data_IF_907026974444
#
_entry.id   IF_907026974444
#
_cell.length_a   1.000
_cell.length_b   1.000
_cell.length_c   1.000
_cell.angle_alpha   90.00
_cell.angle_beta   90.00
_cell.angle_gamma   90.00
#
_symmetry.space_group_name_H-M   'P 1'
#
loop_
_entity.id
_entity.type
_entity.pdbx_description
1 polymer ?
#
# COMPACT_ATOMS: atom_id res chain seq x y z
N UNK A 1 7.04 2.81 6.06
CA UNK A 1 6.63 2.90 4.86
C UNK A 1 7.04 4.30 4.48
N UNK A 2 6.38 5.37 5.18
CA UNK A 2 6.48 6.89 5.01
C UNK A 2 8.16 7.35 5.39
N UNK A 3 9.04 7.03 6.46
CA UNK A 3 10.42 7.54 6.85
C UNK A 3 11.09 7.18 5.42
N UNK A 4 11.01 5.76 4.74
CA UNK A 4 11.51 5.31 3.25
C UNK A 4 11.57 6.17 2.16
N UNK A 5 10.34 6.41 1.90
CA UNK A 5 9.58 7.26 1.27
C UNK A 5 10.56 9.05 0.88
N UNK A 6 10.12 9.31 2.63
CA UNK A 6 10.87 10.81 2.82
C UNK A 6 11.86 11.28 2.74
N UNK A 7 12.58 9.85 3.26
CA UNK A 7 13.98 9.89 3.28
C UNK A 7 14.43 9.82 1.69
N UNK A 8 14.10 9.02 0.64
CA UNK A 8 14.29 8.90 -0.68
C UNK A 8 14.18 10.35 -1.70
N UNK A 9 12.58 10.79 -0.95
CA UNK A 9 12.35 12.12 -1.66
C UNK A 9 12.87 13.53 -1.15
N UNK A 10 13.15 13.41 -0.33
CA UNK A 10 14.03 14.53 -0.16
C UNK A 10 15.84 14.28 -0.08
N UNK A 11 16.39 13.18 -0.20
CA UNK A 11 17.59 12.85 -1.06
C UNK A 11 17.69 13.42 -2.63
N UNK A 12 16.21 12.84 -3.14
CA UNK A 12 16.78 13.25 -4.71
C UNK A 12 15.78 14.91 -5.32
N UNK A 13 15.49 15.31 -3.71
CA UNK A 13 14.76 16.40 -3.93
C UNK A 13 15.70 17.70 -5.24
N UNK A 14 16.87 17.78 -5.16
CA UNK A 14 18.24 18.51 -6.26
C UNK A 14 18.47 17.55 -7.76
N UNK A 15 18.00 16.22 -7.51
CA UNK A 15 18.65 15.60 -9.04
C UNK A 15 17.77 16.18 -10.30
N UNK A 16 18.22 16.61 -10.91
CA UNK A 16 17.56 17.44 -11.99
C UNK A 16 16.66 16.23 -12.99
N UNK A 17 17.44 15.31 -13.34
CA UNK A 17 16.99 14.25 -13.69
C UNK A 17 15.53 13.75 -13.23
N UNK A 18 15.45 13.30 -11.88
CA UNK A 18 14.46 12.72 -10.78
C UNK A 18 13.27 13.92 -10.61
N UNK A 19 13.78 15.41 -10.84
CA UNK A 19 12.12 16.02 -10.71
C UNK A 19 11.73 16.06 -11.78
N UNK A 20 12.31 15.32 -13.35
CA UNK A 20 11.46 15.87 -14.10
C UNK A 20 9.99 15.19 -14.46
N UNK A 21 9.21 15.69 -14.59
CA UNK A 21 8.04 15.44 -14.76
C UNK A 21 7.45 14.39 -15.49
N UNK A 22 6.69 13.55 -15.35
CA UNK A 22 6.23 12.27 -16.36
C UNK A 22 5.11 13.15 -17.20
N UNK A 23 4.75 12.92 -18.39
CA UNK A 23 4.28 13.42 -19.25
C UNK A 23 2.39 12.42 -19.03
N UNK A 24 1.58 13.10 -19.36
CA UNK A 24 0.52 12.99 -19.19
C UNK A 24 -0.10 12.40 -17.50
N UNK A 25 0.43 12.62 -16.58
CA UNK A 25 0.93 11.92 -15.46
C UNK A 25 0.17 12.83 -14.23
N UNK A 26 -0.32 14.31 -14.84
CA UNK A 26 -0.56 15.68 -14.48
C UNK A 26 0.29 16.70 -13.03
N UNK A 27 1.77 16.47 -13.66
CA UNK A 27 2.38 17.05 -12.93
C UNK A 27 3.66 16.09 -12.24
N UNK A 28 3.05 14.84 -12.29
CA UNK A 28 4.13 14.07 -11.40
C UNK A 28 5.68 13.74 -11.39
N UNK A 29 6.12 13.87 -10.53
CA UNK A 29 8.13 13.91 -10.95
C UNK A 29 8.04 12.13 -10.79
N UNK A 30 9.32 12.01 -11.37
CA UNK A 30 9.52 10.65 -11.36
C UNK A 30 10.73 10.15 -10.26
N UNK A 31 10.70 11.24 -9.04
CA UNK A 31 11.11 10.90 -7.93
C UNK A 31 10.51 10.32 -6.88
N UNK A 32 8.91 10.83 -6.98
CA UNK A 32 7.68 10.51 -6.26
C UNK A 32 7.63 8.78 -6.10
N UNK A 33 7.69 8.70 -7.89
CA UNK A 33 7.25 7.09 -8.23
C UNK A 33 8.47 6.01 -7.82
N UNK A 34 10.31 6.53 -7.88
CA UNK A 34 11.04 5.65 -7.67
C UNK A 34 10.76 5.61 -6.02
N UNK A 35 10.61 6.32 -5.06
CA UNK A 35 10.19 6.38 -3.83
C UNK A 35 9.12 5.91 -3.47
N UNK A 36 8.09 6.12 -4.26
CA UNK A 36 7.23 4.89 -4.07
C UNK A 36 7.44 3.71 -4.49
N UNK A 37 8.32 2.84 -5.48
CA UNK A 37 8.50 1.76 -5.84
C UNK A 37 9.48 1.15 -4.23
N UNK A 38 10.49 1.60 -4.35
CA UNK A 38 11.68 1.38 -3.14
C UNK A 38 10.90 1.30 -1.78
N UNK A 39 9.96 2.39 -1.30
CA UNK A 39 9.39 2.33 0.31
C UNK A 39 8.08 1.35 -0.29
N UNK A 40 7.89 1.17 -1.11
CA UNK A 40 7.11 -0.45 -1.45
C UNK A 40 7.52 -1.71 -1.29
N UNK A 41 8.73 -1.98 -1.75
CA UNK A 41 9.98 -2.84 -1.69
C UNK A 41 10.19 -3.27 -0.40
N UNK A 42 10.59 -2.23 0.43
CA UNK A 42 10.82 -2.13 1.88
C UNK A 42 9.82 -2.41 2.70
N UNK A 43 8.34 -2.15 2.00
CA UNK A 43 7.19 -2.79 2.82
C UNK A 43 6.90 -3.94 2.94
N UNK A 44 7.44 -4.79 1.55
CA UNK A 44 6.71 -5.70 1.14
C UNK A 44 7.58 -6.76 1.80
N UNK A 45 9.23 -6.71 2.13
CA UNK A 45 9.78 -7.58 3.17
C UNK A 45 9.59 -7.41 4.79
N UNK A 46 8.77 -6.34 5.09
CA UNK A 46 8.93 -6.33 6.47
C UNK A 46 7.47 -6.47 6.60
N UNK A 47 6.77 -6.36 6.09
CA UNK A 47 4.89 -6.83 6.13
C UNK A 47 4.58 -8.34 5.66
N UNK A 48 5.33 -9.17 4.89
CA UNK A 48 4.84 -10.21 4.39
C UNK A 48 5.20 -11.72 5.86
N UNK A 49 6.14 -11.58 6.53
CA UNK A 49 5.91 -12.54 7.87
C UNK A 49 4.96 -12.05 8.67
N UNK A 50 4.65 -11.09 8.89
CA UNK A 50 3.14 -10.44 10.19
C UNK A 50 1.99 -10.94 9.03
N UNK A 51 1.71 -10.54 7.81
CA UNK A 51 0.37 -10.92 7.03
C UNK A 51 0.80 -12.68 6.91
N UNK A 52 1.32 -13.20 6.91
CA UNK A 52 1.69 -14.97 6.69
C UNK A 52 1.23 -14.84 7.98
N UNK A 53 2.02 -14.62 9.07
CA UNK A 53 1.22 -15.00 10.16
C UNK A 53 0.24 -14.78 11.29
N UNK A 54 -0.94 -13.63 10.62
CA UNK A 54 -1.90 -13.07 10.83
C UNK A 54 -3.23 -14.14 10.15
N UNK A 55 -2.54 -14.65 8.82
CA UNK A 55 -3.43 -15.41 8.14
C UNK A 55 -3.60 -16.68 8.28
N UNK A 56 -2.51 -17.32 9.05
CA UNK A 56 -2.28 -18.80 9.42
C UNK A 56 -3.11 -18.80 10.70
N UNK A 57 -3.08 -17.52 11.44
CA UNK A 57 -3.64 -17.57 12.86
C UNK A 57 -5.23 -17.65 12.66
N UNK A 58 -5.42 -16.79 11.59
CA UNK A 58 -7.10 -16.40 11.39
C UNK A 58 -7.79 -17.77 10.60
N UNK A 59 -7.28 -18.84 9.97
CA UNK A 59 -7.47 -19.76 9.62
C UNK A 59 -7.72 -21.47 10.21
N UNK A 60 -6.71 -20.75 11.21
CA UNK A 60 -6.74 -21.95 12.55
C UNK A 60 -5.53 -22.76 12.31
N UNK A 61 -4.56 -22.39 11.25
CA UNK A 61 -3.64 -23.59 10.59
C UNK A 61 -2.39 -23.38 11.52
N UNK A 62 -1.06 -24.46 11.80
CA UNK A 62 -0.09 -23.71 12.37
C UNK A 62 1.01 -22.97 11.23
N UNK A 63 1.89 -22.23 12.11
CA UNK A 63 2.65 -21.22 11.15
C UNK A 63 4.12 -22.30 11.04
N UNK A 64 4.86 -22.45 9.97
CA UNK A 64 6.30 -22.51 9.50
C UNK A 64 7.32 -21.82 9.56
N UNK A 65 7.90 -22.04 10.04
CA UNK A 65 9.30 -20.44 9.65
C UNK A 65 9.55 -20.47 8.23
N UNK A 66 9.93 -21.82 7.29
CA UNK A 66 10.12 -22.09 6.24
C UNK A 66 9.23 -21.61 5.21
N UNK A 67 8.13 -21.14 5.69
CA UNK A 67 6.95 -21.06 4.69
C UNK A 67 6.69 -19.27 4.89
N UNK A 68 7.47 -18.99 5.88
CA UNK A 68 7.24 -17.05 6.11
C UNK A 68 6.65 -16.00 4.62
N UNK A 69 7.55 -16.60 3.85
CA UNK A 69 7.82 -16.08 2.11
C UNK A 69 6.83 -16.71 1.41
N UNK A 70 6.09 -17.67 1.95
CA UNK A 70 4.61 -18.22 1.14
C UNK A 70 3.88 -16.86 0.19
N UNK A 71 3.86 -16.78 -0.67
CA UNK A 71 3.01 -15.79 -1.57
C UNK A 71 3.74 -14.16 -1.49
N UNK A 72 4.90 -14.30 -1.21
CA UNK A 72 6.07 -13.48 -1.81
C UNK A 72 5.86 -12.50 -3.02
N UNK A 73 5.55 -13.77 -3.98
CA UNK A 73 5.44 -13.17 -5.35
C UNK A 73 4.49 -12.31 -5.56
N UNK A 74 3.11 -12.48 -4.86
CA UNK A 74 2.34 -11.79 -4.97
C UNK A 74 2.60 -10.73 -4.33
N UNK A 75 3.00 -10.69 -2.73
CA UNK A 75 2.76 -9.59 -1.68
C UNK A 75 3.96 -8.84 -2.31
N UNK A 76 4.90 -8.80 -2.80
CA UNK A 76 6.11 -8.10 -3.94
C UNK A 76 5.45 -6.61 -4.57
N UNK A 77 4.88 -7.50 -6.04
CA UNK A 77 4.42 -6.23 -6.63
C UNK A 77 2.99 -5.59 -6.06
N UNK A 78 2.20 -6.47 -5.18
CA UNK A 78 0.86 -5.78 -4.49
C UNK A 78 1.78 -4.43 -3.71
N UNK A 79 2.44 -4.86 -2.71
CA UNK A 79 3.10 -3.96 -2.14
C UNK A 79 4.03 -2.56 -2.77
N UNK A 80 4.25 -2.83 -4.32
CA UNK A 80 4.87 -1.90 -4.92
C UNK A 80 3.89 -1.29 -5.64
N UNK A 81 2.96 -0.93 -6.22
CA UNK A 81 1.69 -1.14 -6.94
C UNK A 81 0.66 0.02 -5.31
N UNK A 82 0.75 -0.60 -4.50
CA UNK A 82 -0.16 0.30 -3.52
C UNK A 82 0.61 1.46 -3.38
N UNK A 83 1.68 1.15 -2.69
CA UNK A 83 2.44 2.42 -2.40
C UNK A 83 2.82 3.17 -3.44
N UNK A 84 2.76 2.73 -4.55
CA UNK A 84 3.32 4.33 -5.95
C UNK A 84 1.83 4.75 -6.28
N UNK A 85 0.69 4.10 -6.40
CA UNK A 85 -0.35 5.01 -6.14
C UNK A 85 -0.79 5.56 -5.13
N UNK A 86 -0.48 5.00 -3.59
CA UNK A 86 -0.80 5.70 -2.45
C UNK A 86 -0.15 7.38 -2.74
N UNK A 87 0.94 7.35 -2.93
CA UNK A 87 2.04 8.48 -2.94
C UNK A 87 1.78 9.00 -4.04
N UNK A 88 1.57 8.63 -5.07
CA UNK A 88 0.65 9.42 -6.84
C UNK A 88 -0.31 10.18 -6.12
N UNK A 89 -1.39 10.06 -5.07
CA UNK A 89 -2.53 10.46 -5.51
C UNK A 89 -2.61 11.21 -4.29
N UNK A 90 -1.42 11.01 -3.13
CA UNK A 90 -1.31 12.27 -2.00
C UNK A 90 -0.56 13.69 -2.47
N UNK A 91 0.35 13.44 -3.70
CA UNK A 91 1.08 13.89 -4.07
C UNK A 91 0.45 15.19 -5.07
N UNK A 92 -0.48 14.55 -5.79
CA UNK A 92 -1.66 15.13 -6.54
C UNK A 92 -2.47 16.04 -5.83
N UNK A 93 -3.24 15.71 -4.71
CA UNK A 93 -3.77 16.54 -3.95
C UNK A 93 -2.71 17.31 -3.39
N UNK A 94 -1.58 17.15 -2.91
CA UNK A 94 -0.80 18.59 -2.48
C UNK A 94 -0.68 19.50 -3.68
N UNK A 95 -0.50 19.13 -4.48
CA UNK A 95 -0.41 19.65 -5.45
C UNK A 95 -1.30 21.18 -6.45
N UNK A 96 -2.62 20.06 -5.97
CA UNK A 96 -4.10 20.72 -6.72
C UNK A 96 -5.00 21.11 -5.57
N UNK A 97 -4.75 21.45 -4.72
CA UNK A 97 -5.22 21.37 -3.37
C UNK A 97 -4.55 21.74 -1.88
N UNK A 98 -5.08 22.64 -1.29
CA UNK A 98 -5.05 23.16 -0.13
C UNK A 98 -5.29 22.36 1.45
N UNK A 99 -6.07 21.24 0.70
CA UNK A 99 -6.30 20.10 1.75
C UNK A 99 -5.60 19.75 2.74
N UNK A 100 -4.48 19.38 2.56
CA UNK A 100 -3.74 19.12 3.51
C UNK A 100 -2.89 20.11 4.69
N UNK A 101 -3.59 21.49 4.71
CA UNK A 101 -3.12 22.53 5.62
C UNK A 101 -3.99 22.26 6.48
N UNK A 102 -5.18 21.39 6.74
CA UNK A 102 -5.99 21.48 7.76
C UNK A 102 -6.24 19.84 7.84
N UNK A 103 -6.32 19.79 9.16
CA UNK A 103 -6.38 18.03 9.85
C UNK A 103 -7.41 17.32 9.04
N UNK A 104 -8.56 17.71 8.78
CA UNK A 104 -10.29 17.47 7.93
C UNK A 104 -9.57 16.71 6.92
N UNK A 105 -9.18 18.00 6.47
CA UNK A 105 -8.37 17.47 4.45
C UNK A 105 -7.06 16.48 4.21
N UNK A 106 -5.93 16.92 5.58
CA UNK A 106 -5.23 15.69 5.48
C UNK A 106 -5.59 14.12 5.96
N UNK A 107 -6.62 13.85 6.66
CA UNK A 107 -7.84 12.78 6.98
C UNK A 107 -8.48 12.13 5.65
N UNK A 108 -9.32 13.18 4.87
CA UNK A 108 -9.79 12.61 3.45
C UNK A 108 -8.98 12.62 2.50
N UNK A 109 -7.70 12.94 2.24
CA UNK A 109 -6.63 12.97 1.29
C UNK A 109 -5.93 11.74 1.44
N UNK A 110 -5.20 11.36 2.98
CA UNK A 110 -4.69 10.10 2.81
C UNK A 110 -5.90 9.09 2.71
N UNK A 111 -7.17 8.84 3.27
CA UNK A 111 -8.67 7.96 3.46
C UNK A 111 -9.02 8.03 2.08
N UNK A 112 -8.71 8.66 0.99
CA UNK A 112 -8.98 8.43 -0.01
C UNK A 112 -8.23 7.77 -0.91
N UNK A 113 -7.11 8.56 -0.85
CA UNK A 113 -5.47 8.21 -1.37
C UNK A 113 -5.61 6.22 -0.95
N UNK A 114 -5.94 5.69 -0.13
CA UNK A 114 -5.67 4.61 0.65
C UNK A 114 -6.58 3.40 -0.24
N UNK A 115 -7.98 3.98 -0.39
CA UNK A 115 -9.39 3.37 -0.72
C UNK A 115 -9.16 3.36 -2.45
N UNK A 116 -8.54 4.53 -2.93
CA UNK A 116 -8.24 4.35 -4.54
C UNK A 116 -6.64 3.46 -4.64
N UNK A 117 -5.98 3.48 -4.05
CA UNK A 117 -4.84 2.18 -4.30
C UNK A 117 -5.14 1.34 -3.86
N UNK A 118 -6.19 0.69 -2.76
CA UNK A 118 -6.49 -0.48 -2.35
C UNK A 118 -7.51 -1.28 -3.68
N UNK A 119 -8.24 -0.11 -4.20
CA UNK A 119 -9.11 -0.51 -5.34
C UNK A 119 -8.68 -1.20 -6.27
N UNK A 120 -7.79 -0.71 -7.05
CA UNK A 120 -6.19 -1.30 -7.43
C UNK A 120 -5.37 -2.08 -7.77
N UNK A 121 -5.63 -2.54 -6.13
CA UNK A 121 -4.93 -3.86 -5.84
C UNK A 121 -5.39 -4.98 -5.04
N UNK A 122 -6.69 -4.71 -5.35
CA UNK A 122 -7.99 -5.77 -4.37
C UNK A 122 -7.70 -7.09 -5.39
N UNK A 123 -7.72 -7.49 -6.32
CA UNK A 123 -7.29 -8.71 -6.93
C UNK A 123 -6.31 -9.67 -6.69
N UNK A 124 -5.06 -8.71 -5.96
CA UNK A 124 -4.11 -9.09 -5.71
C UNK A 124 -3.70 -9.54 -4.55
N UNK A 125 -4.69 -8.55 -3.77
CA UNK A 125 -4.87 -9.00 -2.24
C UNK A 125 -5.79 -10.27 -2.17
N UNK A 126 -6.82 -10.47 -2.70
CA UNK A 126 -7.66 -11.48 -3.01
C UNK A 126 -7.01 -13.20 -3.58
N UNK A 127 -5.55 -13.04 -4.51
CA UNK A 127 -4.97 -13.89 -4.72
C UNK A 127 -4.37 -14.28 -3.34
N UNK A 128 -3.84 -13.14 -3.07
CA UNK A 128 -2.22 -13.61 -2.12
C UNK A 128 -3.02 -14.17 -0.85
N UNK A 129 -4.29 -13.89 -0.49
CA UNK A 129 -4.92 -14.37 0.78
C UNK A 129 -5.27 -15.70 0.43
N UNK A 130 -5.82 -16.38 -0.40
CA UNK A 130 -5.87 -17.21 -0.97
C UNK A 130 -4.65 -18.48 -0.99
N UNK A 131 -3.34 -17.45 -1.70
CA UNK A 131 -2.40 -18.20 -1.40
C UNK A 131 -1.74 -18.29 -0.20
N UNK A 132 -2.26 -17.50 0.78
CA UNK A 132 -1.67 -18.05 2.24
C UNK A 132 -2.51 -18.54 2.91
N UNK A 133 -3.76 -18.43 2.68
CA UNK A 133 -4.74 -19.69 3.23
C UNK A 133 -4.62 -21.15 3.14
N UNK A 134 -4.04 -21.19 1.83
CA UNK A 134 -4.03 -22.41 2.06
C UNK A 134 -5.15 -23.67 1.12
N UNK A 135 -5.90 -23.00 0.84
CA UNK A 135 -7.30 -23.11 0.57
C UNK A 135 -7.44 -24.75 -0.28
N UNK A 136 -8.01 -26.09 0.20
CA UNK A 136 -8.12 -27.00 -0.12
C UNK A 136 -9.40 -27.29 -1.11
N UNK A 137 -8.13 -27.33 -2.85
CA UNK A 137 -9.05 -27.06 -3.86
C UNK A 137 -8.83 -26.50 -5.13
N UNK A 138 -8.12 -25.24 -4.53
CA UNK A 138 -7.57 -24.25 -4.88
C UNK A 138 -6.50 -24.01 -5.29
N UNK A 139 -5.73 -24.77 -6.67
CA UNK A 139 -4.30 -25.07 -7.30
C UNK A 139 -3.76 -24.69 -6.61
N UNK A 140 -2.21 -25.03 -6.81
CA UNK A 140 -0.53 -24.28 -6.06
C UNK A 140 -0.53 -22.95 -7.08
N UNK A 141 -0.65 -22.72 -7.94
CA UNK A 141 -0.26 -21.81 -9.11
C UNK A 141 -1.11 -20.43 -8.79
N UNK A 142 -0.56 -19.24 -8.99
CA UNK A 142 -1.47 -17.82 -8.62
C UNK A 142 -2.28 -17.65 -9.66
N UNK A 143 -2.20 -18.39 -10.95
CA UNK A 143 -2.86 -19.16 -12.31
C UNK A 143 -4.06 -19.79 -12.07
N UNK A 144 -4.09 -20.56 -11.63
CA UNK A 144 -5.30 -21.57 -11.12
C UNK A 144 -6.08 -21.03 -9.91
N UNK A 145 -5.44 -20.10 -9.54
CA UNK A 145 -6.39 -19.21 -8.42
C UNK A 145 -6.97 -18.57 -9.00
N UNK A 146 -6.70 -17.53 -9.82
CA UNK A 146 -7.12 -17.02 -10.62
C UNK A 146 -8.48 -17.55 -11.24
N UNK A 147 -7.78 -18.81 -11.94
CA UNK A 147 -8.72 -19.09 -12.83
C UNK A 147 -10.40 -19.88 -12.18
N UNK A 148 -10.13 -19.97 -10.58
CA UNK A 148 -10.94 -20.75 -9.76
C UNK A 148 -11.80 -19.85 -9.26
N UNK A 149 -11.63 -18.49 -8.73
CA UNK A 149 -12.30 -17.52 -8.64
C UNK A 149 -13.07 -17.00 -10.09
N UNK A 150 -12.28 -16.83 -11.03
CA UNK A 150 -13.07 -16.68 -12.56
C UNK A 150 -14.17 -17.13 -12.52
N UNK A 151 -13.81 -18.54 -12.39
CA UNK A 151 -14.87 -19.67 -12.99
C UNK A 151 -16.44 -19.77 -11.89
N UNK A 152 -15.95 -19.67 -10.54
CA UNK A 152 -17.04 -20.03 -9.89
C UNK A 152 -17.59 -18.29 -8.81
N UNK A 153 -17.14 -17.16 -9.28
CA UNK A 153 -17.81 -15.73 -9.14
C UNK A 153 -17.54 -14.78 -10.25
N UNK A 154 -16.84 -15.28 -11.31
CA UNK A 154 -16.90 -14.16 -12.50
C UNK A 154 -15.53 -13.42 -11.91
N UNK A 155 -15.43 -12.04 -12.88
CA UNK A 155 -14.79 -10.85 -12.59
C UNK A 155 -15.14 -10.12 -11.31
N UNK A 156 -16.25 -10.15 -10.59
CA UNK A 156 -16.76 -9.77 -9.59
C UNK A 156 -15.97 -10.29 -8.18
N UNK A 157 -15.59 -11.61 -8.60
CA UNK A 157 -15.44 -12.25 -7.44
C UNK A 157 -14.01 -11.91 -7.04
N UNK A 158 -12.94 -11.11 -7.77
CA UNK A 158 -11.82 -10.23 -7.10
C UNK A 158 -12.00 -9.33 -6.25
N UNK A 159 -13.07 -8.50 -6.43
CA UNK A 159 -13.59 -7.73 -5.54
C UNK A 159 -14.52 -7.80 -4.35
N UNK A 160 -14.70 -8.92 -4.37
CA UNK A 160 -15.77 -9.90 -3.14
C UNK A 160 -14.89 -9.44 -1.76
N UNK A 161 -15.57 -8.61 -0.52
CA UNK A 161 -15.14 -7.98 0.43
C UNK A 161 -14.49 -6.74 0.44
N UNK A 162 -14.66 -6.16 -0.86
CA UNK A 162 -13.60 -4.67 -0.98
C UNK A 162 -14.16 -3.77 0.05
N UNK A 163 -15.87 -3.65 -0.35
CA UNK A 163 -16.22 -2.48 1.00
C UNK A 163 -15.96 -2.72 2.34
N UNK A 164 -16.14 -3.67 3.04
CA UNK A 164 -15.65 -3.58 4.37
C UNK A 164 -14.35 -3.43 4.42
N UNK A 165 -13.64 -3.83 3.74
CA UNK A 165 -11.59 -3.87 3.74
C UNK A 165 -11.52 -2.13 3.30
N UNK A 166 -12.15 -1.61 2.80
CA UNK A 166 -12.41 0.03 2.11
C UNK A 166 -12.65 1.05 3.40
N UNK A 167 -13.58 0.94 4.29
CA UNK A 167 -14.26 1.40 5.18
C UNK A 167 -13.20 1.17 6.25
N UNK A 168 -12.44 0.48 6.70
CA UNK A 168 -11.18 0.06 7.50
C UNK A 168 -9.93 0.70 6.83
N UNK A 169 -9.76 0.73 5.43
CA UNK A 169 -8.49 1.24 5.25
C UNK A 169 -8.70 3.16 5.36
N UNK A 170 -9.58 3.68 5.08
CA UNK A 170 -9.95 4.65 4.66
C UNK A 170 -9.67 5.85 6.18
N UNK A 171 -10.56 4.89 7.19
CA UNK A 171 -10.44 4.91 8.59
C UNK A 171 -8.83 5.46 9.20
N UNK A 172 -8.17 4.26 8.82
CA UNK A 172 -7.05 3.25 9.50
C UNK A 172 -6.19 4.49 8.86
N UNK A 173 -6.08 4.72 7.66
CA UNK A 173 -4.63 6.41 6.62
C UNK A 173 -5.38 7.17 7.39
N UNK A 174 -6.50 7.72 7.65
CA UNK A 174 -6.72 9.08 7.57
C UNK A 174 -6.39 9.40 9.09
N UNK A 175 -6.70 8.39 9.96
CA UNK A 175 -6.17 8.82 11.22
C UNK A 175 -4.25 8.86 11.12
N UNK A 176 -3.61 7.92 10.88
CA UNK A 176 -2.27 7.29 10.32
C UNK A 176 -1.63 8.48 10.48
N UNK A 177 -2.28 9.51 9.02
CA UNK A 177 -1.75 10.75 8.94
C UNK A 177 -1.76 11.92 9.69
N UNK A 178 -3.03 11.61 10.30
CA UNK A 178 -2.96 12.94 11.21
C UNK A 178 -1.87 12.73 12.36
N UNK A 179 -2.01 11.51 12.80
CA UNK A 179 -0.90 10.97 14.62
C UNK A 179 0.45 11.20 13.53
N UNK A 180 0.79 10.60 12.08
CA UNK A 180 1.74 11.15 11.81
C UNK A 180 2.42 12.46 11.68
N UNK A 181 1.45 13.41 11.20
CA UNK A 181 1.78 14.78 11.54
C UNK A 181 2.14 15.63 12.63
N UNK A 182 1.27 15.05 13.87
CA UNK A 182 1.27 15.49 14.77
C UNK A 182 2.60 14.88 15.68
N UNK A 183 2.82 14.02 15.56
CA UNK A 183 4.21 13.30 15.90
C UNK A 183 5.29 14.34 14.97
N UNK A 184 5.13 14.16 14.08
CA UNK A 184 6.45 15.45 13.54
C UNK A 184 6.56 16.57 13.89
N UNK A 185 5.70 16.99 14.41
CA UNK A 185 5.40 18.61 15.25
C UNK A 185 6.07 18.38 16.23
N UNK A 186 5.80 17.53 17.31
CA UNK A 186 6.24 16.93 18.27
C UNK A 186 7.61 16.98 18.58
N UNK A 187 8.22 16.30 17.88
CA UNK A 187 9.78 16.09 17.35
C UNK A 187 10.51 17.18 17.21
N UNK A 188 9.57 17.99 16.42
CA UNK A 188 10.55 18.88 15.81
C UNK A 188 10.55 20.59 16.82
N UNK A 189 9.33 20.23 17.98
CA UNK A 189 9.18 21.59 18.85
C UNK A 189 10.41 20.87 20.17
N UNK A 190 10.78 19.38 20.56
CA UNK A 190 11.67 19.28 21.44
C UNK A 190 12.75 18.99 20.76
N UNK A 191 13.09 20.11 19.74
CA UNK A 191 14.48 20.25 18.92
C UNK A 191 15.10 18.55 18.44
N UNK A 192 14.07 17.43 18.46
CA UNK A 192 14.63 16.05 18.13
C UNK A 192 14.71 15.99 16.39
N UNK A 193 14.35 16.86 15.57
CA UNK A 193 14.80 16.92 14.31
C UNK A 193 15.12 18.23 14.04
N UNK A 194 15.85 18.95 13.27
CA UNK A 194 16.09 19.90 12.43
C UNK A 194 16.08 19.93 11.44
#
# INVERSE_FOLDING_TARGET
MFSVFEALNTKWQHDPYLITKIPLSGGLEKRTVLAGLIAGIARAIVENPFEYAKVKRQTGQSWILQDIYKGFSITLPRGVILTSIFFAVIDSFRRHTRFLEHETGMFITAGSAAVISFWAIWPLETLKNLAQAETKGVGNSNFERAQFIYQNHGVAGFWRGFIPGAWSRLIANGVAMILAVYSQKVLTNCGLRG
#
